data_IF_289837715415
#
_entry.id   IF_289837715415
#
_cell.length_a   1.000
_cell.length_b   1.000
_cell.length_c   1.000
_cell.angle_alpha   90.00
_cell.angle_beta   90.00
_cell.angle_gamma   90.00
#
_symmetry.space_group_name_H-M   'P 1'
#
loop_
_entity.id
_entity.type
_entity.pdbx_description
1 polymer ?
#
# COMPACT_ATOMS: atom_id res chain seq x y z
N UNK A 1 -29.37 -12.91 2.68
CA UNK A 1 -29.11 -14.06 3.79
C UNK A 1 -28.79 -13.30 5.00
N UNK A 2 -28.93 -13.84 5.71
CA UNK A 2 -28.83 -13.05 7.13
C UNK A 2 -27.59 -12.56 7.58
N UNK A 3 -27.00 -11.39 7.16
CA UNK A 3 -25.52 -11.03 7.47
C UNK A 3 -25.22 -11.20 9.01
N UNK A 4 -26.24 -11.03 9.92
CA UNK A 4 -25.62 -11.04 11.34
C UNK A 4 -27.00 -11.78 11.77
N UNK A 5 -26.74 -12.91 12.43
CA UNK A 5 -27.69 -13.75 13.43
C UNK A 5 -27.40 -13.22 14.86
N UNK A 6 -28.22 -12.36 15.71
CA UNK A 6 -27.80 -12.70 17.00
C UNK A 6 -28.73 -13.99 17.64
N UNK A 7 -27.54 -14.47 18.18
CA UNK A 7 -27.25 -15.89 18.86
C UNK A 7 -27.76 -15.60 20.45
N UNK A 8 -28.64 -16.83 20.99
CA UNK A 8 -28.81 -16.89 21.98
C UNK A 8 -27.49 -16.61 23.16
N UNK A 9 -27.89 -15.88 24.22
CA UNK A 9 -26.52 -16.03 25.12
C UNK A 9 -26.47 -17.76 25.68
N UNK A 10 -27.67 -17.92 25.78
CA UNK A 10 -28.06 -19.35 26.66
C UNK A 10 -26.81 -20.57 25.99
N UNK A 11 -26.38 -20.69 25.01
CA UNK A 11 -25.55 -21.29 23.51
C UNK A 11 -24.00 -20.79 24.33
N UNK A 12 -23.44 -19.96 24.62
CA UNK A 12 -22.42 -20.04 25.26
C UNK A 12 -22.33 -20.69 26.97
N UNK A 13 -23.20 -20.89 27.25
CA UNK A 13 -23.63 -21.84 28.56
C UNK A 13 -23.50 -23.18 27.89
N UNK A 14 -24.16 -23.80 26.93
CA UNK A 14 -23.57 -25.36 26.61
C UNK A 14 -22.52 -25.64 26.32
N UNK A 15 -21.35 -24.46 25.82
CA UNK A 15 -20.16 -24.94 25.58
C UNK A 15 -18.80 -24.33 26.03
N UNK A 16 -19.11 -24.02 27.40
CA UNK A 16 -18.41 -23.66 28.25
C UNK A 16 -17.60 -22.62 27.91
N UNK A 17 -17.58 -21.49 26.85
CA UNK A 17 -17.04 -20.61 26.73
C UNK A 17 -17.33 -19.12 27.71
N UNK A 18 -17.21 -19.43 28.58
CA UNK A 18 -17.91 -18.59 29.66
C UNK A 18 -16.77 -17.10 30.42
N UNK A 19 -15.54 -17.48 29.96
CA UNK A 19 -14.27 -16.85 29.89
C UNK A 19 -14.51 -15.10 29.75
N UNK A 20 -14.99 -14.72 29.12
CA UNK A 20 -14.76 -12.72 28.21
C UNK A 20 -15.36 -11.99 29.26
N UNK A 21 -16.35 -12.06 30.34
CA UNK A 21 -17.18 -11.07 30.70
C UNK A 21 -16.07 -10.95 31.77
N UNK A 22 -15.80 -9.62 31.51
CA UNK A 22 -15.13 -9.05 32.71
C UNK A 22 -16.07 -8.40 33.45
N UNK A 23 -16.68 -9.26 34.72
CA UNK A 23 -17.84 -8.56 35.52
C UNK A 23 -16.93 -7.16 35.94
N UNK A 24 -16.79 -5.85 35.70
CA UNK A 24 -16.66 -4.43 36.11
C UNK A 24 -18.08 -3.77 36.99
N UNK A 25 -18.19 -4.60 38.08
CA UNK A 25 -18.96 -4.07 39.12
C UNK A 25 -18.85 -2.33 38.99
N UNK A 26 -19.39 -1.44 38.92
CA UNK A 26 -19.45 -0.12 39.63
C UNK A 26 -20.30 0.12 40.88
N UNK A 27 -19.95 0.42 41.70
CA UNK A 27 -21.23 0.50 42.42
C UNK A 27 -22.10 1.45 42.38
N UNK A 28 -23.49 1.42 42.32
CA UNK A 28 -24.56 2.19 41.91
C UNK A 28 -25.61 1.26 40.65
N UNK A 29 -26.31 0.41 40.97
CA UNK A 29 -27.26 -0.09 39.92
C UNK A 29 -26.88 -0.68 39.23
N UNK A 30 -27.70 -1.97 38.79
CA UNK A 30 -27.32 -3.04 38.43
C UNK A 30 -27.88 -2.89 36.60
N UNK A 31 -27.06 -2.47 36.05
CA UNK A 31 -27.45 -2.11 34.69
C UNK A 31 -26.95 -3.17 33.92
N UNK A 32 -27.22 -4.49 33.88
CA UNK A 32 -26.76 -5.73 33.20
C UNK A 32 -27.13 -5.12 31.46
N UNK A 33 -25.51 -4.65 31.40
CA UNK A 33 -24.99 -4.35 29.82
C UNK A 33 -25.75 -5.66 29.39
N UNK A 34 -26.59 -6.01 28.33
CA UNK A 34 -26.37 -7.64 27.91
C UNK A 34 -25.94 -7.53 26.68
N UNK A 35 -24.51 -8.72 26.51
CA UNK A 35 -24.03 -9.07 26.01
C UNK A 35 -24.66 -9.28 24.87
N UNK A 36 -24.80 -8.54 23.42
CA UNK A 36 -25.36 -8.99 22.41
C UNK A 36 -23.83 -9.92 21.44
N UNK A 37 -24.62 -11.21 21.41
CA UNK A 37 -23.62 -12.06 20.67
C UNK A 37 -24.11 -12.19 18.89
N UNK A 38 -23.51 -11.67 18.57
CA UNK A 38 -23.61 -11.52 16.84
C UNK A 38 -22.65 -12.65 16.11
N UNK A 39 -23.76 -13.71 15.77
CA UNK A 39 -23.16 -14.47 14.78
C UNK A 39 -23.19 -14.42 13.50
N UNK A 40 -21.91 -14.53 12.26
CA UNK A 40 -22.14 -14.17 10.66
C UNK A 40 -22.15 -15.37 10.38
N UNK A 41 -23.46 -16.13 10.07
CA UNK A 41 -23.36 -17.41 9.22
C UNK A 41 -22.62 -17.23 7.87
N UNK A 42 -23.00 -16.11 7.29
CA UNK A 42 -21.63 -16.45 6.00
C UNK A 42 -19.94 -16.21 6.43
N UNK A 43 -19.74 -16.72 7.47
CA UNK A 43 -18.22 -17.07 7.35
C UNK A 43 -17.95 -18.49 7.70
N UNK A 44 -19.34 -19.27 7.50
CA UNK A 44 -19.67 -20.55 7.63
C UNK A 44 -19.18 -21.18 6.02
N UNK A 45 -18.55 -22.06 5.98
CA UNK A 45 -18.23 -23.01 4.75
C UNK A 45 -18.96 -23.18 3.74
N UNK A 46 -19.25 -22.32 2.93
CA UNK A 46 -20.21 -22.69 1.71
C UNK A 46 -18.82 -22.47 0.84
N UNK A 47 -19.09 -23.68 -0.38
CA UNK A 47 -18.06 -24.32 -1.43
C UNK A 47 -18.11 -23.06 -2.22
N UNK A 48 -16.87 -22.65 -3.11
CA UNK A 48 -16.76 -21.61 -3.75
C UNK A 48 -17.50 -21.78 -5.27
N UNK A 49 -18.89 -21.28 -5.67
CA UNK A 49 -19.59 -21.25 -6.38
C UNK A 49 -18.21 -21.32 -8.32
N UNK A 50 -18.47 -22.08 -9.37
CA UNK A 50 -17.86 -22.30 -10.17
C UNK A 50 -18.28 -21.38 -11.01
N UNK A 51 -19.56 -20.93 -10.90
CA UNK A 51 -20.15 -19.86 -12.13
C UNK A 51 -21.02 -18.68 -10.56
N UNK A 52 -21.13 -17.24 -11.18
CA UNK A 52 -21.35 -16.54 -10.03
C UNK A 52 -22.68 -15.74 -10.72
N UNK A 53 -22.55 -15.32 -12.49
CA UNK A 53 -23.43 -14.45 -13.14
C UNK A 53 -23.18 -14.99 -14.24
N UNK A 54 -23.86 -15.34 -15.20
CA UNK A 54 -24.04 -15.49 -16.55
C UNK A 54 -23.79 -14.48 -17.69
N UNK A 55 -23.42 -12.92 -16.59
CA UNK A 55 -22.79 -11.95 -17.36
C UNK A 55 -21.59 -12.12 -17.40
N UNK A 56 -20.73 -11.20 -18.43
CA UNK A 56 -19.27 -11.22 -18.69
C UNK A 56 -18.94 -10.45 -17.80
N UNK A 57 -17.80 -10.63 -17.18
CA UNK A 57 -16.80 -9.58 -16.29
C UNK A 57 -15.90 -8.08 -17.48
N UNK A 58 -16.18 -7.24 -16.72
CA UNK A 58 -15.80 -6.56 -17.76
C UNK A 58 -14.30 -5.31 -16.84
N UNK A 59 -14.56 -5.86 -15.65
CA UNK A 59 -13.43 -4.93 -14.68
C UNK A 59 -12.90 -5.97 -14.36
N UNK A 60 -11.84 -6.01 -13.74
CA UNK A 60 -10.85 -7.05 -13.11
C UNK A 60 -9.29 -6.30 -12.18
N UNK A 61 -9.50 -6.03 -10.40
CA UNK A 61 -8.17 -5.16 -9.90
C UNK A 61 -7.93 -6.56 -9.15
N UNK A 62 -6.50 -6.05 -8.30
CA UNK A 62 -6.37 -6.84 -7.46
C UNK A 62 -5.66 -6.38 -6.46
N UNK A 63 -5.51 -6.21 -5.53
CA UNK A 63 -4.63 -6.08 -4.26
C UNK A 63 -3.59 -6.97 -3.79
N UNK A 64 -2.66 -7.10 -4.13
CA UNK A 64 -1.62 -8.16 -4.69
C UNK A 64 -0.30 -8.10 -3.95
N UNK A 65 -0.07 -9.03 -2.70
CA UNK A 65 1.36 -9.34 -1.51
C UNK A 65 2.46 -8.96 -2.32
N UNK A 66 3.75 -8.15 -2.49
CA UNK A 66 4.32 -8.21 -2.54
C UNK A 66 5.51 -9.32 -2.68
N UNK A 67 5.64 -10.04 -1.28
CA UNK A 67 6.40 -10.82 -0.65
C UNK A 67 5.15 -12.11 -1.13
N UNK A 68 5.93 -13.21 -1.00
CA UNK A 68 5.23 -14.84 -0.93
C UNK A 68 5.26 -15.20 0.39
N UNK A 69 5.79 -14.36 1.32
CA UNK A 69 5.39 -14.33 2.64
C UNK A 69 4.57 -13.89 3.25
N UNK A 70 3.73 -12.81 3.41
CA UNK A 70 2.80 -12.40 3.09
C UNK A 70 1.03 -12.48 2.49
N UNK A 71 0.27 -12.34 3.77
CA UNK A 71 -0.61 -12.96 3.38
C UNK A 71 -1.85 -11.95 4.27
N UNK A 72 -2.68 -11.67 3.51
CA UNK A 72 -4.02 -11.22 4.60
C UNK A 72 -4.63 -12.07 5.42
N UNK A 73 -4.40 -11.19 6.65
CA UNK A 73 -5.32 -12.03 7.46
C UNK A 73 -6.68 -12.51 7.36
N UNK A 74 -7.23 -13.68 8.07
CA UNK A 74 -8.85 -13.77 7.40
C UNK A 74 -9.76 -12.55 8.27
N UNK A 75 -9.47 -12.05 9.19
CA UNK A 75 -9.47 -11.04 10.17
C UNK A 75 -9.95 -9.52 8.93
N UNK A 76 -9.44 -9.65 8.23
CA UNK A 76 -9.39 -8.77 7.07
C UNK A 76 -10.10 -8.56 5.57
N UNK A 77 -10.51 -9.89 5.63
CA UNK A 77 -11.47 -10.19 4.89
C UNK A 77 -13.09 -10.15 5.70
N UNK A 78 -13.05 -10.27 6.95
CA UNK A 78 -14.23 -10.28 7.72
C UNK A 78 -14.94 -9.27 7.75
N UNK A 79 -13.58 -8.38 7.74
CA UNK A 79 -14.38 -6.97 8.31
C UNK A 79 -13.85 -6.18 6.66
N UNK A 80 -13.91 -6.36 5.26
CA UNK A 80 -14.02 -5.86 4.27
C UNK A 80 -15.82 -6.11 4.18
N UNK A 81 -16.01 -8.18 4.00
CA UNK A 81 -16.66 -7.83 3.35
C UNK A 81 -18.22 -7.44 4.31
N UNK A 82 -18.33 -7.12 5.32
CA UNK A 82 -19.62 -6.73 6.45
C UNK A 82 -19.43 -5.37 5.83
N UNK A 83 -18.33 -4.26 5.52
CA UNK A 83 -18.56 -2.96 4.83
C UNK A 83 -18.97 -2.98 3.54
N UNK A 84 -18.49 -3.73 2.69
CA UNK A 84 -18.86 -3.95 1.47
C UNK A 84 -20.26 -4.19 0.95
N UNK A 85 -20.89 -5.52 1.89
CA UNK A 85 -22.02 -6.02 1.93
C UNK A 85 -23.31 -4.76 2.46
N UNK A 86 -22.96 -4.32 3.72
CA UNK A 86 -23.71 -2.88 4.41
C UNK A 86 -23.77 -1.54 3.73
N UNK A 87 -22.62 -1.17 2.70
CA UNK A 87 -22.79 -0.07 1.86
C UNK A 87 -23.17 -0.37 0.99
N UNK A 88 -23.00 -1.69 0.27
CA UNK A 88 -23.28 -1.31 -1.20
C UNK A 88 -23.80 -2.69 -2.16
N UNK A 89 -24.45 -3.66 -1.04
CA UNK A 89 -25.63 -5.01 -1.70
C UNK A 89 -26.57 -3.97 -1.36
N UNK A 90 -27.80 -4.07 -2.43
CA UNK A 90 -28.78 -3.55 -2.07
C UNK A 90 -29.62 -4.21 -0.48
N UNK A 91 -30.50 -3.35 0.26
CA UNK A 91 -31.01 -3.63 1.32
C UNK A 91 -32.35 -4.28 0.98
N UNK A 92 -33.17 -5.38 1.75
CA UNK A 92 -34.18 -5.88 1.44
C UNK A 92 -35.36 -5.48 2.50
N UNK A 93 -36.66 -5.08 1.75
CA UNK A 93 -37.16 -4.13 2.17
C UNK A 93 -37.95 -4.10 3.49
N UNK A 94 -38.24 -5.42 3.79
CA UNK A 94 -38.61 -5.40 5.33
C UNK A 94 -37.51 -5.71 6.23
N UNK A 95 -36.06 -5.55 6.18
CA UNK A 95 -35.06 -5.57 6.91
C UNK A 95 -33.86 -4.93 7.14
N UNK A 96 -33.92 -3.73 7.37
CA UNK A 96 -32.16 -2.90 7.23
C UNK A 96 -30.91 -3.76 7.83
N UNK A 97 -30.74 -4.98 8.19
CA UNK A 97 -29.76 -5.95 8.14
C UNK A 97 -29.78 -6.35 7.09
N UNK A 98 -30.50 -7.02 6.35
CA UNK A 98 -30.10 -7.91 5.26
C UNK A 98 -29.81 -7.41 4.26
N UNK A 99 -29.42 -7.96 3.66
CA UNK A 99 -28.83 -7.77 2.07
C UNK A 99 -28.85 -8.54 0.95
N UNK A 100 -28.74 -8.10 0.09
CA UNK A 100 -29.19 -9.20 -1.46
C UNK A 100 -27.29 -9.68 -2.02
N UNK A 101 -26.76 -10.30 -1.27
CA UNK A 101 -25.60 -10.87 -1.58
C UNK A 101 -25.13 -12.20 -0.98
N UNK A 102 -24.36 -12.87 -1.74
CA UNK A 102 -23.83 -14.41 -1.37
C UNK A 102 -22.66 -14.38 -1.32
N UNK A 103 -22.05 -15.41 -0.06
CA UNK A 103 -21.08 -15.40 0.80
C UNK A 103 -20.50 -16.64 0.53
N UNK A 104 -19.39 -16.83 0.61
CA UNK A 104 -18.40 -18.44 0.55
C UNK A 104 -17.06 -18.29 1.73
N UNK A 105 -16.52 -18.78 1.40
CA UNK A 105 -15.46 -19.52 2.67
C UNK A 105 -14.30 -17.80 2.51
N UNK A 106 -13.96 -17.21 0.98
CA UNK A 106 -13.22 -16.38 0.79
C UNK A 106 -13.55 -14.93 0.15
N UNK A 107 -14.70 -15.17 0.12
CA UNK A 107 -15.30 -13.84 -0.76
C UNK A 107 -16.92 -13.69 -1.24
N UNK A 108 -17.40 -12.78 -1.69
CA UNK A 108 -18.76 -12.09 -1.50
C UNK A 108 -19.40 -11.81 -2.98
N UNK A 109 -20.13 -12.11 -3.34
CA UNK A 109 -21.06 -11.30 -4.41
C UNK A 109 -22.24 -10.35 -4.39
N UNK A 110 -22.37 -9.45 -4.71
CA UNK A 110 -23.33 -8.55 -4.79
C UNK A 110 -24.21 -8.22 -6.19
N UNK A 111 -25.11 -7.74 -6.07
CA UNK A 111 -25.72 -6.60 -7.10
C UNK A 111 -25.88 -5.33 -6.40
N UNK A 112 -26.02 -4.32 -7.31
CA UNK A 112 -26.06 -3.04 -6.66
C UNK A 112 -27.39 -2.31 -7.07
N UNK A 113 -28.59 -3.24 -7.59
CA UNK A 113 -30.17 -3.52 -8.30
C UNK A 113 -29.79 -1.96 -9.13
N UNK A 114 -28.53 -1.67 -9.08
CA UNK A 114 -28.48 -0.65 -11.13
C UNK A 114 -27.85 -1.26 -12.15
N UNK A 115 -27.77 -2.31 -12.56
CA UNK A 115 -27.37 -3.72 -13.30
C UNK A 115 -26.10 -3.66 -13.21
N UNK A 116 -25.57 -3.24 -12.08
CA UNK A 116 -24.03 -3.79 -11.89
C UNK A 116 -23.89 -4.64 -10.98
N UNK A 117 -23.28 -6.14 -11.11
CA UNK A 117 -22.81 -7.20 -10.41
C UNK A 117 -21.41 -6.90 -10.35
N UNK A 118 -20.98 -7.56 -8.35
CA UNK A 118 -19.76 -6.97 -8.06
C UNK A 118 -19.08 -8.45 -7.50
N UNK A 119 -17.71 -8.72 -7.12
CA UNK A 119 -17.26 -9.76 -6.68
C UNK A 119 -16.10 -9.45 -5.78
N UNK A 120 -15.71 -9.87 -5.00
CA UNK A 120 -14.59 -9.74 -4.00
C UNK A 120 -14.79 -10.69 -3.11
N UNK A 121 -13.36 -11.28 -3.88
CA UNK A 121 -12.60 -12.79 -3.04
C UNK A 121 -11.23 -12.34 -2.54
N UNK A 122 -10.43 -12.96 -1.53
CA UNK A 122 -9.14 -13.64 -1.35
C UNK A 122 -8.77 -14.67 -1.96
N UNK A 123 -7.65 -14.43 -3.07
CA UNK A 123 -7.26 -15.35 -3.73
C UNK A 123 -5.92 -15.60 -3.75
N UNK A 124 -5.36 -16.74 -4.52
CA UNK A 124 -4.13 -16.89 -4.53
C UNK A 124 -3.32 -17.34 -3.06
N UNK A 125 -3.35 -18.10 -2.54
CA UNK A 125 -3.59 -18.91 -1.07
C UNK A 125 -3.32 -17.62 -0.08
N UNK A 126 -4.26 -16.42 0.05
CA UNK A 126 -4.48 -15.23 0.67
C UNK A 126 -3.90 -14.04 0.85
N UNK A 127 -2.59 -14.59 -0.63
CA UNK A 127 -2.04 -13.66 -1.15
C UNK A 127 -2.71 -12.33 -2.00
N UNK A 128 -3.44 -12.19 -2.27
CA UNK A 128 -4.55 -11.46 -3.29
C UNK A 128 -5.76 -11.18 -2.82
N UNK A 129 -6.18 -9.69 -2.74
CA UNK A 129 -7.67 -9.38 -2.74
C UNK A 129 -8.39 -8.89 -4.27
N UNK A 130 -8.84 -10.09 -4.71
CA UNK A 130 -9.50 -9.97 -5.87
C UNK A 130 -10.84 -9.01 -6.17
N UNK A 131 -10.93 -8.21 -6.92
CA UNK A 131 -12.67 -7.69 -7.32
C UNK A 131 -12.64 -7.73 -8.93
N UNK A 132 -13.93 -8.30 -9.05
CA UNK A 132 -14.52 -8.09 -10.35
C UNK A 132 -15.84 -7.24 -10.84
N UNK A 133 -15.88 -6.96 -11.69
CA UNK A 133 -17.46 -5.94 -11.94
C UNK A 133 -17.64 -6.90 -13.17
N UNK A 134 -19.19 -6.95 -13.59
CA UNK A 134 -20.24 -7.07 -14.85
C UNK A 134 -21.14 -5.88 -14.59
N UNK A 135 -21.11 -5.51 -15.54
CA UNK A 135 -22.33 -4.85 -15.76
C UNK A 135 -23.44 -5.05 -17.40
N UNK A 136 -24.54 -4.70 -16.81
CA UNK A 136 -26.12 -4.87 -17.93
C UNK A 136 -25.49 -3.37 -19.02
N UNK A 137 -25.99 -4.02 -20.69
CA UNK A 137 -25.59 -3.28 -21.26
C UNK A 137 -26.39 -1.54 -20.77
N UNK A 138 -24.74 -0.82 -21.10
CA UNK A 138 -25.84 0.89 -20.92
C UNK A 138 -25.39 1.40 -19.06
N UNK A 139 -25.13 0.58 -18.57
CA UNK A 139 -24.95 0.48 -16.67
C UNK A 139 -23.14 0.73 -16.70
N UNK A 140 -22.59 1.25 -17.83
CA UNK A 140 -20.93 1.46 -17.78
C UNK A 140 -20.53 2.70 -16.77
N UNK A 141 -21.27 3.48 -16.74
CA UNK A 141 -21.36 4.48 -15.83
C UNK A 141 -21.25 4.39 -14.38
N UNK A 142 -22.32 3.61 -14.12
CA UNK A 142 -22.63 2.81 -12.60
C UNK A 142 -21.52 2.22 -12.19
N UNK A 143 -21.06 1.13 -13.30
CA UNK A 143 -19.27 0.47 -13.27
C UNK A 143 -18.77 1.02 -12.75
N UNK A 144 -18.62 2.31 -12.99
CA UNK A 144 -17.07 3.00 -13.35
C UNK A 144 -17.20 3.85 -11.53
N UNK A 145 -18.50 4.40 -11.06
CA UNK A 145 -18.71 4.85 -10.21
C UNK A 145 -18.28 3.76 -8.70
N UNK A 146 -18.99 2.61 -8.88
CA UNK A 146 -19.41 1.73 -7.64
C UNK A 146 -17.52 0.44 -7.86
N UNK A 147 -16.57 1.09 -8.87
CA UNK A 147 -15.51 0.44 -8.94
C UNK A 147 -14.71 1.24 -8.06
N UNK A 148 -14.87 2.94 -8.06
CA UNK A 148 -14.08 3.58 -6.93
C UNK A 148 -14.76 3.60 -6.02
N UNK A 149 -16.09 2.87 -5.13
CA UNK A 149 -16.17 2.82 -3.88
C UNK A 149 -15.43 1.66 -3.53
N UNK A 150 -15.93 0.42 -4.52
CA UNK A 150 -15.24 -0.79 -3.50
C UNK A 150 -13.42 -0.95 -3.76
N UNK A 151 -12.83 0.00 -4.73
CA UNK A 151 -11.57 0.41 -4.40
C UNK A 151 -10.90 0.97 -3.12
N UNK A 152 -12.17 2.02 -2.90
CA UNK A 152 -11.86 3.53 -2.11
C UNK A 152 -11.96 1.94 -0.46
N UNK A 153 -13.18 1.17 -0.61
CA UNK A 153 -13.46 0.65 0.80
C UNK A 153 -12.15 -0.54 1.04
N UNK A 154 -11.86 -1.07 -0.04
CA UNK A 154 -11.06 -1.62 -0.04
C UNK A 154 -9.22 -1.51 0.63
N UNK A 155 -9.22 -0.18 0.21
CA UNK A 155 -7.72 0.48 0.46
C UNK A 155 -7.83 1.09 1.90
N UNK A 156 -9.01 1.43 2.44
CA UNK A 156 -9.78 1.88 3.68
C UNK A 156 -9.39 0.71 4.54
N UNK A 157 -10.10 -0.16 4.40
CA UNK A 157 -10.09 -1.71 5.26
C UNK A 157 -8.43 -1.91 5.45
N UNK A 158 -7.85 -2.17 4.54
CA UNK A 158 -6.41 -2.50 4.14
C UNK A 158 -5.48 -1.68 4.88
N UNK A 159 -5.68 -0.21 5.12
CA UNK A 159 -4.92 0.50 5.99
C UNK A 159 -5.13 0.69 7.59
N UNK A 160 -6.44 0.07 7.67
CA UNK A 160 -6.70 0.33 9.78
C UNK A 160 -6.68 -0.94 9.43
N UNK A 161 -6.54 -2.29 8.85
CA UNK A 161 -6.55 -3.74 9.27
C UNK A 161 -5.16 -4.52 8.90
N UNK A 162 -4.24 -3.93 8.01
CA UNK A 162 -3.14 -5.10 8.34
C UNK A 162 -2.19 -3.61 7.17
N UNK A 163 -1.88 -2.24 7.98
CA UNK A 163 -0.99 -1.62 7.28
C UNK A 163 0.47 -1.73 7.17
N UNK A 164 1.18 -3.32 7.61
CA UNK A 164 2.27 -3.17 7.66
C UNK A 164 2.53 -4.24 6.59
N UNK A 165 1.30 -4.73 5.92
CA UNK A 165 1.66 -5.89 4.79
C UNK A 165 1.54 -4.72 3.43
N UNK A 166 3.12 -5.02 2.86
CA UNK A 166 3.96 -5.09 1.09
C UNK A 166 2.80 -5.34 0.43
N UNK A 167 1.75 -4.26 -0.16
CA UNK A 167 0.96 -4.86 -1.36
C UNK A 167 1.39 -3.77 -2.77
N UNK A 168 0.70 -4.42 -3.82
CA UNK A 168 0.57 -3.71 -5.19
C UNK A 168 -0.77 -3.75 -5.67
N UNK A 169 -1.12 -2.43 -6.26
CA UNK A 169 -2.26 -2.14 -6.81
C UNK A 169 -2.09 -3.10 -8.68
N UNK A 170 -2.97 -3.87 -8.60
CA UNK A 170 -2.77 -4.26 -10.73
C UNK A 170 -4.40 -4.22 -10.89
N UNK A 171 -4.46 -4.21 -12.00
CA UNK A 171 -5.50 -4.40 -13.38
C UNK A 171 -5.34 -5.02 -14.09
N UNK A 172 -6.21 -6.09 -14.29
CA UNK A 172 -6.56 -7.58 -15.13
C UNK A 172 -7.11 -7.28 -16.39
N UNK A 173 -6.26 -7.90 -17.28
CA UNK A 173 -6.83 -7.31 -19.14
C UNK A 173 -8.04 -7.90 -19.11
N UNK A 174 -8.89 -6.97 -19.51
CA UNK A 174 -9.88 -7.74 -19.84
C UNK A 174 -10.74 -8.63 -20.57
N UNK A 175 -9.19 -8.77 -21.54
CA UNK A 175 -9.53 -10.27 -22.02
C UNK A 175 -8.69 -11.48 -21.34
N UNK A 176 -9.06 -11.04 -20.37
CA UNK A 176 -8.44 -12.80 -19.42
C UNK A 176 -8.79 -12.60 -17.90
N UNK A 177 -10.67 -11.97 -18.34
CA UNK A 177 -11.15 -11.92 -16.68
C UNK A 177 -12.54 -13.05 -16.79
N UNK A 178 -12.10 -14.40 -17.14
CA UNK A 178 -12.60 -15.74 -16.59
C UNK A 178 -12.60 -15.60 -15.54
N UNK A 179 -13.91 -16.33 -14.94
CA UNK A 179 -13.94 -16.88 -13.67
C UNK A 179 -14.12 -18.19 -13.40
N UNK A 180 -13.51 -18.96 -12.70
CA UNK A 180 -12.66 -18.33 -11.82
C UNK A 180 -11.79 -18.20 -11.94
N UNK A 181 -10.84 -17.38 -11.08
CA UNK A 181 -9.69 -16.36 -11.34
C UNK A 181 -8.88 -17.35 -9.93
N UNK A 182 -8.15 -18.26 -9.79
CA UNK A 182 -7.29 -18.70 -9.03
C UNK A 182 -5.67 -18.10 -8.24
N UNK A 183 -5.00 -17.86 -9.61
CA UNK A 183 -3.61 -16.79 -9.16
C UNK A 183 -3.94 -16.08 -10.26
N UNK A 184 -4.22 -14.69 -10.11
CA UNK A 184 -4.16 -13.48 -11.04
C UNK A 184 -3.10 -13.35 -11.44
N UNK A 185 -1.79 -13.91 -10.65
CA UNK A 185 -0.31 -13.58 -11.22
C UNK A 185 0.34 -13.90 -12.67
N UNK A 186 -0.85 -15.22 -12.66
CA UNK A 186 -0.85 -16.07 -14.04
C UNK A 186 -1.43 -15.50 -15.47
N UNK A 187 -2.38 -14.59 -15.26
CA UNK A 187 -2.69 -13.43 -15.93
C UNK A 187 -1.98 -12.55 -16.44
N UNK A 188 -2.56 -12.02 -17.74
CA UNK A 188 -1.92 -10.19 -18.41
C UNK A 188 -2.45 -9.26 -17.38
N UNK A 189 -1.48 -8.54 -16.44
CA UNK A 189 -1.89 -7.83 -15.53
C UNK A 189 -1.26 -6.19 -15.52
N UNK A 190 -1.71 -4.89 -15.22
CA UNK A 190 -1.05 -3.66 -15.64
C UNK A 190 -0.55 -3.04 -14.08
N UNK A 191 0.27 -2.74 -13.82
CA UNK A 191 0.28 -1.79 -12.64
C UNK A 191 -0.49 -0.80 -12.82
N UNK A 192 -1.46 -0.52 -11.48
CA UNK A 192 -2.17 0.72 -11.37
C UNK A 192 -1.37 1.87 -11.17
N UNK A 193 -0.14 1.89 -11.18
CA UNK A 193 1.17 2.60 -10.57
C UNK A 193 1.30 3.22 -12.21
N UNK A 194 1.63 2.48 -12.82
CA UNK A 194 1.81 2.60 -14.51
C UNK A 194 1.11 3.28 -15.15
N UNK A 195 -0.22 2.63 -15.16
CA UNK A 195 -1.77 3.35 -15.75
C UNK A 195 -1.42 5.16 -15.40
N UNK A 196 -2.06 5.04 -14.03
CA UNK A 196 -2.08 6.07 -13.46
C UNK A 196 -0.72 7.37 -14.22
N UNK A 197 0.59 7.01 -14.33
CA UNK A 197 1.70 7.64 -14.85
C UNK A 197 1.45 7.75 -16.22
N UNK A 198 0.87 6.93 -17.35
CA UNK A 198 0.51 6.93 -18.45
C UNK A 198 -0.94 7.95 -19.10
N UNK A 199 -1.69 7.92 -17.63
CA UNK A 199 -2.20 8.86 -17.93
C UNK A 199 -1.59 10.40 -17.61
N UNK A 200 -1.30 10.40 -16.80
CA UNK A 200 -0.69 11.82 -16.19
C UNK A 200 0.08 12.38 -17.37
N UNK A 201 1.06 11.58 -18.02
CA UNK A 201 2.00 11.78 -18.95
C UNK A 201 1.12 12.27 -20.29
N UNK A 202 -0.58 11.60 -20.46
CA UNK A 202 -0.93 12.25 -21.83
C UNK A 202 -0.59 11.11 -22.83
N UNK A 203 -0.14 9.51 -22.12
CA UNK A 203 0.47 8.25 -23.25
C UNK A 203 -0.78 7.89 -23.30
N UNK A 204 -0.94 7.62 -24.50
CA UNK A 204 -2.29 6.52 -25.20
C UNK A 204 -2.44 5.26 -24.57
N UNK A 205 -0.78 4.79 -24.31
CA UNK A 205 -0.84 3.10 -24.32
C UNK A 205 0.24 3.50 -23.56
N UNK A 206 0.18 1.90 -22.37
CA UNK A 206 1.24 1.49 -21.67
C UNK A 206 2.03 0.45 -22.46
N UNK A 207 3.91 0.93 -22.47
CA UNK A 207 4.39 -0.55 -22.51
C UNK A 207 4.96 -1.29 -21.30
N UNK A 208 4.37 -2.61 -21.97
CA UNK A 208 4.94 -3.53 -21.30
C UNK A 208 5.92 -4.24 -21.50
N UNK A 209 6.48 -5.09 -21.41
CA UNK A 209 7.75 -6.21 -21.33
C UNK A 209 7.92 -6.95 -22.86
N UNK A 210 8.94 -7.00 -23.65
CA UNK A 210 8.38 -7.38 -24.68
C UNK A 210 7.93 -6.29 -25.67
N UNK A 211 8.39 -5.31 -25.79
CA UNK A 211 7.41 -4.36 -27.17
C UNK A 211 6.29 -4.12 -27.07
N UNK A 212 5.12 -4.69 -26.45
CA UNK A 212 3.95 -5.06 -26.44
C UNK A 212 2.98 -3.57 -25.67
N UNK A 213 2.27 -2.87 -27.04
CA UNK A 213 1.62 -2.16 -26.21
C UNK A 213 0.15 -1.68 -25.98
N UNK A 214 -0.33 -1.86 -25.15
CA UNK A 214 -1.93 -1.65 -24.54
C UNK A 214 -2.17 -0.48 -24.52
N UNK A 215 -3.39 0.06 -25.16
CA UNK A 215 -4.17 1.46 -25.02
C UNK A 215 -4.45 1.60 -23.95
N UNK A 216 -5.01 2.39 -22.81
CA UNK A 216 -5.28 2.64 -21.45
C UNK A 216 -6.65 2.93 -21.82
N UNK A 217 -7.48 3.23 -23.08
CA UNK A 217 -8.61 2.38 -23.33
C UNK A 217 -9.46 0.89 -23.56
N UNK A 218 -8.29 0.16 -23.37
CA UNK A 218 -8.26 -1.28 -23.89
C UNK A 218 -8.04 -1.89 -22.29
N UNK A 219 -7.63 -1.49 -21.54
CA UNK A 219 -7.55 -1.33 -19.90
C UNK A 219 -8.56 -1.07 -19.29
N UNK A 220 -8.67 0.51 -19.33
CA UNK A 220 -9.89 0.81 -18.84
C UNK A 220 -10.58 1.45 -19.20
N UNK A 221 -11.82 0.42 -19.96
CA UNK A 221 -12.80 0.77 -20.97
C UNK A 221 -13.82 2.09 -20.00
N UNK A 222 -14.92 2.45 -20.96
CA UNK A 222 -15.69 3.48 -20.23
C UNK A 222 -14.92 4.06 -19.54
N UNK A 223 -13.73 4.29 -19.10
CA UNK A 223 -13.02 5.47 -17.79
C UNK A 223 -12.82 6.65 -18.91
N UNK A 224 -13.41 7.93 -18.25
CA UNK A 224 -13.02 9.38 -18.82
C UNK A 224 -11.78 9.54 -18.11
N UNK A 225 -10.38 8.89 -19.25
CA UNK A 225 -9.02 9.32 -19.08
C UNK A 225 -8.66 10.86 -18.77
N UNK A 226 -9.51 11.68 -19.16
CA UNK A 226 -9.60 13.27 -19.14
C UNK A 226 -9.48 13.38 -17.53
N UNK A 227 -10.29 12.97 -16.87
CA UNK A 227 -10.62 13.44 -15.30
C UNK A 227 -9.57 12.75 -14.53
N UNK A 228 -8.22 13.49 -14.56
CA UNK A 228 -7.29 12.77 -13.66
C UNK A 228 -7.56 12.47 -12.77
N UNK A 229 -8.14 13.32 -12.00
CA UNK A 229 -8.69 13.61 -10.39
C UNK A 229 -9.81 12.70 -9.85
N UNK A 230 -10.71 12.16 -10.91
CA UNK A 230 -11.37 11.30 -10.62
C UNK A 230 -11.90 9.40 -11.43
N UNK A 231 -10.47 9.37 -11.28
CA UNK A 231 -10.26 7.92 -12.13
C UNK A 231 -10.45 7.06 -11.06
N UNK A 232 -11.03 6.16 -11.39
CA UNK A 232 -11.75 5.04 -10.19
C UNK A 232 -11.01 4.32 -9.53
N UNK A 233 -9.60 4.15 -9.95
CA UNK A 233 -8.96 3.46 -9.66
C UNK A 233 -8.26 4.13 -8.61
N UNK A 234 -8.34 5.19 -8.50
CA UNK A 234 -7.74 6.01 -7.26
C UNK A 234 -8.78 5.72 -6.10
N UNK A 235 -9.80 5.01 -6.03
CA UNK A 235 -10.64 5.11 -4.89
C UNK A 235 -10.89 5.94 -4.04
N UNK A 236 -10.94 7.40 -4.68
CA UNK A 236 -11.44 8.53 -3.67
C UNK A 236 -9.74 8.73 -3.15
N UNK A 237 -8.59 8.30 -3.39
CA UNK A 237 -7.40 9.06 -2.92
C UNK A 237 -6.83 10.19 -4.18
N UNK A 238 -6.32 10.91 -3.25
CA UNK A 238 -5.32 11.52 -4.49
C UNK A 238 -4.50 10.72 -5.35
N UNK A 239 -4.44 11.26 -6.58
CA UNK A 239 -3.10 10.92 -6.88
C UNK A 239 -1.83 10.34 -6.99
N UNK A 240 -1.61 11.92 -6.37
CA UNK A 240 0.03 12.44 -6.16
C UNK A 240 0.27 11.06 -4.59
N UNK A 241 -0.95 10.45 -3.88
CA UNK A 241 -0.76 9.79 -3.06
C UNK A 241 -0.92 8.36 -3.77
N UNK A 242 -1.16 8.34 -4.60
CA UNK A 242 -1.28 6.63 -5.23
C UNK A 242 -0.06 6.59 -5.81
N UNK A 243 0.81 7.34 -6.66
CA UNK A 243 2.01 7.81 -7.46
C UNK A 243 3.17 7.45 -6.62
N UNK A 244 2.81 8.66 -4.94
CA UNK A 244 3.49 8.72 -4.16
C UNK A 244 3.93 7.81 -2.96
N UNK A 245 2.51 7.13 -2.40
CA UNK A 245 2.83 6.15 -1.56
C UNK A 245 3.57 4.92 -1.90
N UNK A 246 4.06 4.82 -3.51
CA UNK A 246 5.16 3.92 -3.78
C UNK A 246 6.65 4.33 -3.87
N UNK A 247 6.64 5.57 -3.44
CA UNK A 247 8.16 6.43 -3.24
C UNK A 247 8.54 5.73 -1.12
N UNK A 248 7.43 5.14 -0.86
CA UNK A 248 7.29 4.91 0.67
C UNK A 248 7.82 3.57 0.33
N UNK A 249 7.70 2.42 -0.77
CA UNK A 249 8.39 1.41 -0.61
C UNK A 249 8.77 0.68 -2.45
N UNK A 250 9.78 0.63 -2.40
CA UNK A 250 10.35 0.35 -3.97
C UNK A 250 11.07 1.35 -4.83
N UNK A 251 10.85 2.31 -4.58
CA UNK A 251 12.02 3.21 -5.73
C UNK A 251 13.40 3.06 -4.49
N UNK A 252 14.71 2.37 -5.05
CA UNK A 252 15.77 2.99 -3.87
C UNK A 252 15.99 4.35 -4.03
N UNK A 253 15.08 4.94 -3.88
CA UNK A 253 14.84 6.89 -3.01
C UNK A 253 16.19 6.34 -1.53
N UNK A 254 17.32 7.10 -2.11
CA UNK A 254 18.11 7.23 -1.34
C UNK A 254 17.24 8.08 -0.44
N UNK A 255 17.25 7.74 0.89
CA UNK A 255 16.74 8.21 2.03
C UNK A 255 17.32 9.61 2.31
N UNK A 256 16.44 10.42 2.01
CA UNK A 256 16.88 12.43 1.66
C UNK A 256 16.96 12.45 3.27
N UNK A 257 18.45 12.69 3.84
CA UNK A 257 18.75 13.02 4.99
C UNK A 257 18.35 14.66 5.05
N UNK A 258 18.04 15.31 6.31
CA UNK A 258 17.66 16.71 6.69
C UNK A 258 18.50 17.21 7.90
N UNK A 259 18.25 18.44 8.24
CA UNK A 259 19.26 18.76 9.44
C UNK A 259 19.04 18.29 10.49
N UNK A 260 17.25 17.52 10.76
CA UNK A 260 17.22 17.03 11.74
C UNK A 260 17.73 15.64 12.43
N UNK A 261 18.31 15.02 10.90
CA UNK A 261 18.90 13.91 11.30
C UNK A 261 20.48 13.86 11.14
N UNK A 262 20.99 15.29 11.89
CA UNK A 262 22.68 15.37 12.11
C UNK A 262 23.11 14.69 12.92
N UNK A 263 21.90 14.29 14.09
CA UNK A 263 22.63 13.27 15.36
C UNK A 263 22.96 12.08 15.00
N UNK A 264 22.27 11.57 14.27
CA UNK A 264 21.81 10.05 13.00
C UNK A 264 23.58 9.91 12.24
N UNK A 265 23.52 10.99 11.41
CA UNK A 265 24.86 11.22 10.50
C UNK A 265 26.03 10.80 11.20
N UNK A 266 26.21 12.41 12.53
CA UNK A 266 27.36 11.90 13.09
C UNK A 266 27.27 10.92 13.78
N UNK A 267 26.80 10.07 14.83
CA UNK A 267 26.42 8.50 15.33
C UNK A 267 27.25 7.42 14.42
N UNK A 268 26.23 7.72 13.50
CA UNK A 268 26.92 6.34 12.07
C UNK A 268 28.51 6.80 11.91
N UNK A 269 29.04 7.75 11.41
CA UNK A 269 30.29 8.47 10.78
C UNK A 269 31.36 8.07 11.87
N UNK A 270 31.43 8.58 13.20
CA UNK A 270 31.95 8.63 14.14
C UNK A 270 32.07 7.34 15.24
N UNK A 271 30.61 6.95 15.58
CA UNK A 271 30.43 6.16 16.99
C UNK A 271 30.27 4.51 16.18
N UNK A 272 29.65 4.23 15.33
CA UNK A 272 29.77 2.79 14.55
C UNK A 272 30.17 2.64 13.66
N UNK A 273 31.25 3.84 13.06
CA UNK A 273 31.94 3.31 11.60
C UNK A 273 33.35 3.95 12.12
N UNK A 274 33.80 4.79 13.26
CA UNK A 274 35.14 5.20 13.79
C UNK A 274 35.68 6.17 12.41
N UNK A 275 34.90 6.90 11.50
CA UNK A 275 35.38 7.70 10.87
C UNK A 275 36.33 8.98 11.29
N UNK A 276 37.54 8.86 11.00
CA UNK A 276 38.58 10.13 11.78
C UNK A 276 37.63 11.73 11.38
N UNK A 277 37.65 12.35 12.46
CA UNK A 277 37.06 13.62 12.56
C UNK A 277 37.68 14.61 11.22
N UNK A 278 39.32 14.36 11.20
CA UNK A 278 40.18 15.18 10.05
C UNK A 278 40.25 14.99 9.00
N UNK A 279 39.06 14.60 8.72
CA UNK A 279 38.48 13.90 7.36
C UNK A 279 37.71 14.84 6.68
N UNK A 280 37.14 15.53 7.25
CA UNK A 280 36.06 16.58 7.02
C UNK A 280 36.20 17.23 6.46
N UNK A 281 37.30 18.08 6.04
CA UNK A 281 37.60 19.06 4.75
C UNK A 281 37.61 18.24 3.20
N UNK A 282 37.93 17.07 2.84
CA UNK A 282 38.32 16.41 2.32
C UNK A 282 36.99 15.89 1.83
N UNK A 283 36.01 15.38 2.80
CA UNK A 283 34.46 14.77 2.61
C UNK A 283 33.85 15.77 2.27
N UNK A 284 33.65 17.36 2.52
CA UNK A 284 32.84 18.44 2.24
C UNK A 284 33.16 18.69 0.70
N UNK A 285 34.44 19.12 0.17
CA UNK A 285 34.55 18.98 -1.07
C UNK A 285 33.78 18.29 -1.79
N UNK A 286 34.07 16.53 -1.70
CA UNK A 286 33.07 15.59 -2.12
C UNK A 286 32.06 16.07 -2.19
N UNK A 287 31.12 16.04 -0.87
CA UNK A 287 29.90 16.26 -0.99
C UNK A 287 29.25 17.31 -1.57
N UNK A 288 30.26 18.29 -2.30
CA UNK A 288 29.43 19.33 -2.81
C UNK A 288 29.44 20.72 -2.25
N UNK A 289 30.67 21.30 -1.00
CA UNK A 289 30.81 22.09 -0.09
C UNK A 289 31.76 22.74 -1.13
N UNK A 290 31.85 24.51 -0.96
CA UNK A 290 32.70 24.77 -1.46
C UNK A 290 33.95 25.35 -0.38
N UNK A 291 35.11 25.05 -1.31
CA UNK A 291 36.72 25.43 -0.55
C UNK A 291 36.49 26.83 0.42
N UNK A 292 35.93 27.85 0.04
CA UNK A 292 36.00 28.86 1.12
C UNK A 292 35.31 28.77 2.02
N UNK A 293 34.25 27.85 1.66
CA UNK A 293 33.00 27.85 2.88
C UNK A 293 33.64 26.69 3.97
N UNK A 294 34.62 25.79 3.70
CA UNK A 294 35.18 24.73 4.96
C UNK A 294 36.26 25.93 5.43
N UNK A 295 37.04 26.38 4.74
CA UNK A 295 38.67 27.58 5.56
C UNK A 295 37.41 28.20 6.11
N UNK A 296 36.33 29.36 5.87
CA UNK A 296 35.88 29.80 7.25
C UNK A 296 35.27 29.16 8.34
N UNK A 297 34.86 27.56 8.18
CA UNK A 297 34.51 27.02 9.17
C UNK A 297 35.83 26.62 10.05
N UNK A 298 36.72 26.13 8.97
CA UNK A 298 38.28 26.05 10.54
C UNK A 298 38.41 27.10 10.97
N UNK A 299 38.56 28.06 10.51
CA UNK A 299 38.83 29.77 11.23
C UNK A 299 38.10 29.72 12.47
N UNK A 300 36.61 29.75 11.85
CA UNK A 300 35.81 29.84 12.55
C UNK A 300 35.83 29.09 14.31
N UNK A 301 35.96 27.62 13.93
CA UNK A 301 36.03 26.62 14.87
C UNK A 301 37.65 26.93 15.27
N UNK A 302 38.63 27.37 15.48
CA UNK A 302 40.40 27.41 15.30
C UNK A 302 40.82 25.88 15.03
N UNK A 303 40.56 25.50 13.80
CA UNK A 303 40.91 24.32 13.53
C UNK A 303 40.51 22.92 14.21
N UNK A 304 39.44 23.53 15.18
CA UNK A 304 38.95 22.01 15.95
C UNK A 304 38.26 21.45 15.05
N UNK A 305 38.92 19.81 14.91
CA UNK A 305 38.41 18.75 13.51
C UNK A 305 37.14 18.18 13.86
N UNK A 306 36.48 17.94 15.62
CA UNK A 306 35.67 17.68 15.96
C UNK A 306 34.17 19.04 15.27
N UNK A 307 34.47 19.88 15.61
CA UNK A 307 33.32 20.95 15.40
C UNK A 307 33.68 21.36 14.16
N UNK A 308 34.66 21.25 13.18
CA UNK A 308 34.80 21.51 12.03
C UNK A 308 33.61 20.03 11.00
N UNK A 309 33.96 19.17 11.58
CA UNK A 309 33.38 17.81 10.96
C UNK A 309 31.62 18.20 11.23
N UNK A 310 31.19 18.33 12.49
CA UNK A 310 29.87 18.79 12.94
C UNK A 310 29.32 19.63 12.15
N UNK A 311 30.08 21.16 11.76
CA UNK A 311 29.86 21.71 11.36
C UNK A 311 29.78 21.67 9.19
N UNK A 312 30.79 20.88 8.74
CA UNK A 312 30.59 20.51 7.80
C UNK A 312 29.55 19.80 7.36
N UNK A 313 29.36 18.58 8.17
CA UNK A 313 27.72 17.38 8.14
C UNK A 313 26.51 18.51 7.79
N UNK A 314 26.40 19.63 9.11
CA UNK A 314 25.19 20.64 8.84
C UNK A 314 24.84 21.16 7.84
N UNK A 315 26.16 22.08 7.17
CA UNK A 315 26.15 22.10 6.21
C UNK A 315 25.57 21.52 4.76
N UNK A 316 26.25 20.02 4.56
CA UNK A 316 25.63 19.36 4.00
C UNK A 316 24.44 19.24 3.76
N UNK A 317 23.63 19.00 4.78
CA UNK A 317 22.33 18.52 5.77
C UNK A 317 21.53 19.51 5.11
N UNK A 318 22.05 20.65 5.18
CA UNK A 318 20.98 21.99 4.62
C UNK A 318 20.97 22.00 2.96
N UNK A 319 21.93 21.03 2.49
CA UNK A 319 21.82 21.33 0.95
C UNK A 319 22.94 22.59 0.59
N UNK A 320 23.54 23.32 1.12
CA UNK A 320 24.34 24.20 0.81
C UNK A 320 25.29 24.13 -0.26
N UNK A 321 25.34 25.26 -1.48
CA UNK A 321 26.14 25.08 -2.33
C UNK A 321 26.01 24.10 -3.26
N UNK A 322 26.95 23.29 -3.62
CA UNK A 322 26.72 22.49 -4.81
C UNK A 322 26.06 21.20 -4.25
N UNK A 323 25.95 21.33 -3.13
CA UNK A 323 25.66 19.43 -2.47
C UNK A 323 24.34 19.32 -3.22
N UNK A 324 23.06 19.71 -3.61
CA UNK A 324 22.32 19.01 -4.93
C UNK A 324 22.62 19.13 -6.06
N UNK A 325 23.66 19.34 -6.73
CA UNK A 325 24.23 19.02 -8.15
C UNK A 325 24.95 17.25 -7.64
N UNK A 326 25.19 17.34 -6.18
CA UNK A 326 26.00 16.28 -5.82
C UNK A 326 25.17 15.08 -5.36
N UNK A 327 24.28 14.62 -6.08
CA UNK A 327 22.92 14.33 -5.53
C UNK A 327 22.05 14.33 -4.12
N UNK A 328 22.62 15.73 -3.16
CA UNK A 328 21.83 16.25 -2.52
C UNK A 328 22.08 15.30 -0.40
N UNK A 329 21.48 15.80 0.03
CA UNK A 329 21.95 15.21 1.37
C UNK A 329 21.12 13.44 1.20
N UNK A 330 21.78 12.52 1.21
CA UNK A 330 21.57 11.16 1.19
C UNK A 330 22.66 9.84 1.21
N UNK A 331 22.33 9.16 2.04
CA UNK A 331 22.98 8.19 2.22
C UNK A 331 23.73 7.23 1.15
N UNK A 332 23.20 7.59 -0.05
CA UNK A 332 24.11 7.33 -1.19
C UNK A 332 25.42 8.17 -1.85
N UNK A 333 24.27 9.48 -1.64
CA UNK A 333 25.87 10.69 -1.90
C UNK A 333 27.27 10.65 -0.72
N UNK A 334 26.61 10.24 0.61
CA UNK A 334 27.47 10.05 1.30
C UNK A 334 28.36 8.84 1.11
N UNK A 335 27.98 7.89 1.27
CA UNK A 335 28.62 6.60 0.59
C UNK A 335 29.25 6.91 -0.60
N UNK A 336 29.15 7.58 -1.64
CA UNK A 336 30.22 7.84 -3.03
C UNK A 336 31.02 8.69 -2.71
N UNK A 337 30.92 9.74 -1.65
CA UNK A 337 32.04 10.96 -1.25
C UNK A 337 33.16 10.05 -0.56
N UNK A 338 32.46 9.36 0.43
CA UNK A 338 33.45 8.14 1.12
C UNK A 338 34.57 7.79 0.43
N UNK A 339 33.56 6.83 -0.58
CA UNK A 339 34.32 6.29 -1.61
C UNK A 339 35.58 6.43 -2.38
N UNK A 340 35.14 8.19 -2.42
CA UNK A 340 36.36 8.78 -3.38
C UNK A 340 37.19 9.63 -2.59
N UNK A 341 37.02 9.79 -1.07
CA UNK A 341 37.99 10.06 -0.51
C UNK A 341 39.15 8.78 0.48
N UNK A 342 38.68 6.89 -0.26
CA UNK A 342 39.52 6.49 -0.33
C UNK A 342 38.91 5.32 1.41
N UNK A 343 37.69 6.15 2.22
CA UNK A 343 37.10 5.18 2.95
C UNK A 343 36.42 4.50 2.62
N UNK A 344 36.73 3.07 1.70
CA UNK A 344 35.59 2.30 0.68
C UNK A 344 35.09 1.64 1.35
N UNK A 345 35.68 1.18 3.38
CA UNK A 345 35.16 -0.25 4.31
C UNK A 345 33.43 0.36 4.74
N UNK A 346 34.35 1.66 5.26
CA UNK A 346 33.29 2.85 5.80
C UNK A 346 31.67 3.06 4.54
N UNK A 347 32.01 2.88 3.38
CA UNK A 347 31.20 3.84 2.12
C UNK A 347 30.68 2.35 1.88
N UNK A 348 30.92 1.03 1.93
CA UNK A 348 30.16 -0.06 1.69
C UNK A 348 29.38 -0.64 2.90
N UNK A 349 29.83 -0.49 3.71
CA UNK A 349 29.42 -0.18 5.45
C UNK A 349 28.10 0.34 5.06
N UNK A 350 27.90 1.70 4.98
CA UNK A 350 26.56 2.12 4.49
C UNK A 350 25.64 2.18 3.63
N UNK A 351 26.24 1.91 2.09
CA UNK A 351 25.94 1.00 1.16
C UNK A 351 24.78 -0.15 1.74
N UNK A 352 25.54 -0.68 2.45
CA UNK A 352 25.03 -1.92 2.95
C UNK A 352 24.01 -2.08 3.86
N UNK A 353 24.06 -1.08 4.38
CA UNK A 353 22.77 -0.77 6.15
C UNK A 353 21.62 0.18 5.43
N UNK A 354 22.14 1.12 4.28
CA UNK A 354 21.09 2.26 3.77
C UNK A 354 20.53 2.45 1.94
N UNK A 355 21.48 1.56 1.40
CA UNK A 355 21.13 1.95 -0.13
C UNK A 355 20.85 0.41 -0.13
N UNK A 356 20.95 -0.62 0.19
CA UNK A 356 20.72 -1.87 -0.17
C UNK A 356 19.27 -2.41 -0.01
N UNK A 357 18.26 -2.45 -0.75
CA UNK A 357 17.59 -3.60 -1.36
C UNK A 357 17.16 -4.03 -2.11
N UNK A 358 17.25 -5.52 -2.33
CA UNK A 358 17.85 -6.64 -2.87
C UNK A 358 19.04 -6.64 -3.23
N UNK A 359 19.57 -7.64 -2.55
CA UNK A 359 21.07 -8.64 -3.31
C UNK A 359 20.84 -9.91 -2.84
N UNK A 360 20.02 -11.11 -3.15
CA UNK A 360 19.92 -12.32 -2.84
C UNK A 360 19.02 -13.26 -4.10
N UNK A 361 19.28 -12.88 -5.33
CA UNK A 361 18.64 -14.21 -6.00
C UNK A 361 20.06 -14.62 -6.87
N UNK A 362 20.78 -15.82 -6.16
CA UNK A 362 21.53 -16.76 -7.35
C UNK A 362 20.53 -17.41 -7.45
#
# INVERSE_FOLDING_TARGET
>A
MELCQQMNPSFLKMTNLHQLAVEEKKEGGTEKRGERLLFFPCLLYSDRPDEMTSQVYQFGWCLQCTSKHHFFPPRYFHVLSLHLAYKMALPQEDDKLNRYCTFWKNGLYWSNGHGVGSLVEIVDESQCVLVMMSCEKGYSDNMVSLRRDVIGEVMSVYKESCPSLKVKELVIDPKELAYPVNTPRERTVYSVKAVLLAVVEQRPFLVTTGTRRTELNEILPDELLSDISNLSLLGGRDIKEVIEITEKFNTPTTIKLDIKDLDIVIKELTSDQHLPCSVWHRLGLQLGLYDPRLVDMDERHRGDPVKCFHACMSAWLRGEDKVREKGGPSWSSLATALDTIEEKSIATNIRDKYCTSNQWIA
#
